data_IF_669353583468
#
_entry.id   IF_669353583468
#
_cell.length_a   1.000
_cell.length_b   1.000
_cell.length_c   1.000
_cell.angle_alpha   90.00
_cell.angle_beta   90.00
_cell.angle_gamma   90.00
#
_symmetry.space_group_name_H-M   'P 1'
#
loop_
_entity.id
_entity.type
_entity.pdbx_description
1 polymer ?
#
# COMPACT_ATOMS: atom_id res chain seq x y z
N UNK A 1 -82.06 7.84 -60.73
CA UNK A 1 -81.66 7.37 -62.01
C UNK A 1 -80.36 6.97 -62.33
N UNK A 2 -79.99 5.60 -62.44
CA UNK A 2 -79.59 4.92 -63.85
C UNK A 2 -77.93 5.12 -63.19
N UNK A 3 -77.28 4.12 -62.94
CA UNK A 3 -76.86 2.87 -63.57
C UNK A 3 -75.46 2.99 -63.92
N UNK A 4 -74.74 1.90 -63.85
CA UNK A 4 -74.72 0.70 -64.37
C UNK A 4 -73.48 0.07 -64.15
N UNK A 5 -73.36 -1.25 -63.89
CA UNK A 5 -72.26 -2.26 -63.98
C UNK A 5 -71.41 -2.25 -64.99
N UNK A 6 -70.12 -3.03 -64.46
CA UNK A 6 -69.60 -3.79 -65.10
C UNK A 6 -68.26 -4.27 -65.12
N UNK A 7 -67.77 -5.11 -64.58
CA UNK A 7 -66.54 -6.40 -65.25
C UNK A 7 -65.31 -6.39 -65.22
N UNK A 8 -64.60 -7.02 -64.04
CA UNK A 8 -63.73 -7.82 -64.75
C UNK A 8 -62.97 -7.86 -65.21
N UNK A 9 -61.49 -7.97 -65.07
CA UNK A 9 -60.55 -9.03 -65.56
C UNK A 9 -59.25 -9.25 -65.06
N UNK A 10 -58.55 -9.51 -64.05
CA UNK A 10 -57.81 -10.62 -64.24
C UNK A 10 -56.07 -9.80 -65.00
N UNK A 11 -54.98 -10.64 -64.30
CA UNK A 11 -54.33 -11.27 -64.13
C UNK A 11 -52.95 -10.03 -64.51
N UNK A 12 -51.78 -9.88 -64.19
CA UNK A 12 -50.84 -10.62 -64.16
C UNK A 12 -49.75 -10.28 -63.24
N UNK A 13 -48.63 -11.26 -63.16
CA UNK A 13 -47.43 -10.95 -61.76
C UNK A 13 -46.51 -9.88 -62.71
N UNK A 14 -45.85 -9.82 -62.02
CA UNK A 14 -44.65 -8.99 -62.12
C UNK A 14 -43.84 -9.18 -60.94
N UNK A 15 -42.80 -9.65 -60.59
CA UNK A 15 -42.25 -10.06 -59.38
C UNK A 15 -41.19 -8.92 -59.12
N UNK A 16 -41.03 -7.94 -58.52
CA UNK A 16 -39.28 -7.33 -58.47
C UNK A 16 -39.26 -7.49 -56.99
N UNK A 17 -37.78 -8.27 -57.48
CA UNK A 17 -36.95 -8.41 -56.06
C UNK A 17 -36.84 -6.87 -55.99
N UNK A 18 -36.88 -6.16 -54.11
CA UNK A 18 -36.54 -5.23 -53.81
C UNK A 18 -35.37 -5.43 -52.57
N UNK A 19 -34.00 -5.29 -52.98
CA UNK A 19 -33.07 -5.75 -51.96
C UNK A 19 -33.02 -5.02 -50.91
N UNK A 20 -33.67 -5.51 -49.50
CA UNK A 20 -32.96 -4.26 -48.75
C UNK A 20 -31.90 -4.23 -48.08
N UNK A 21 -30.86 -3.08 -48.80
CA UNK A 21 -29.55 -2.53 -48.27
C UNK A 21 -29.52 -2.62 -46.69
N UNK A 22 -28.93 -3.58 -45.78
CA UNK A 22 -28.66 -3.68 -44.92
C UNK A 22 -27.52 -2.67 -44.28
N UNK A 23 -28.12 -1.86 -43.93
CA UNK A 23 -27.27 -0.70 -42.95
C UNK A 23 -27.03 -0.99 -41.86
N UNK A 24 -25.77 -1.97 -41.41
CA UNK A 24 -25.13 -2.68 -40.18
C UNK A 24 -24.74 -1.30 -39.48
N UNK A 25 -25.16 -0.05 -39.34
CA UNK A 25 -24.72 0.43 -38.00
C UNK A 25 -24.01 0.03 -36.50
N UNK A 26 -22.58 -0.29 -37.12
CA UNK A 26 -22.00 -0.66 -36.13
C UNK A 26 -21.80 0.17 -34.75
N UNK A 27 -22.82 -0.16 -33.90
CA UNK A 27 -22.31 -0.29 -32.78
C UNK A 27 -21.66 -1.29 -31.94
N UNK A 28 -20.42 -0.43 -32.04
CA UNK A 28 -18.97 -0.92 -31.09
C UNK A 28 -19.31 -1.09 -29.96
N UNK A 29 -19.65 -2.73 -29.83
CA UNK A 29 -19.69 -3.07 -28.03
C UNK A 29 -18.39 -2.90 -27.68
N UNK A 30 -18.60 -1.80 -26.96
CA UNK A 30 -17.44 -2.01 -25.86
C UNK A 30 -17.66 -2.80 -25.07
N UNK A 31 -16.68 -4.64 -25.53
CA UNK A 31 -16.69 -5.56 -24.46
C UNK A 31 -16.12 -4.65 -23.37
N UNK A 32 -17.30 -4.44 -22.29
CA UNK A 32 -16.78 -4.14 -20.30
C UNK A 32 -15.42 -5.63 -20.47
N UNK A 33 -14.20 -5.26 -20.18
CA UNK A 33 -13.41 -6.16 -19.88
C UNK A 33 -13.98 -6.86 -18.70
N UNK A 34 -14.36 -8.18 -18.39
CA UNK A 34 -14.58 -8.80 -17.06
C UNK A 34 -13.88 -8.20 -15.99
N UNK A 35 -14.31 -8.19 -14.99
CA UNK A 35 -13.47 -7.92 -13.74
C UNK A 35 -13.09 -9.18 -13.41
N UNK A 36 -11.24 -9.60 -13.78
CA UNK A 36 -10.30 -10.03 -13.64
C UNK A 36 -10.45 -10.97 -12.10
N UNK A 37 -10.75 -11.90 -11.70
CA UNK A 37 -11.51 -12.50 -10.35
C UNK A 37 -10.10 -12.20 -9.54
N UNK A 38 -10.95 -11.88 -8.70
CA UNK A 38 -10.67 -11.51 -7.24
C UNK A 38 -9.23 -12.18 -6.60
N UNK A 39 -8.04 -12.15 -6.59
CA UNK A 39 -6.77 -12.91 -6.11
C UNK A 39 -7.66 -13.17 -4.52
N UNK A 40 -7.36 -14.26 -3.74
CA UNK A 40 -8.19 -14.35 -2.92
C UNK A 40 -6.59 -14.23 -1.62
N UNK A 41 -7.15 -13.50 -0.51
CA UNK A 41 -6.75 -12.66 0.27
C UNK A 41 -5.52 -13.76 0.85
N UNK A 42 -4.19 -12.95 1.60
CA UNK A 42 -3.14 -14.27 2.03
C UNK A 42 -3.80 -14.31 3.28
N UNK A 43 -3.53 -15.76 3.56
CA UNK A 43 -3.88 -16.56 4.63
C UNK A 43 -3.07 -15.52 6.36
N UNK A 44 -2.50 -14.69 6.30
CA UNK A 44 -1.80 -14.03 7.55
C UNK A 44 -0.57 -13.02 7.03
N UNK A 45 -0.32 -12.31 7.76
CA UNK A 45 1.24 -11.54 7.86
C UNK A 45 2.31 -12.55 7.59
N UNK A 46 2.51 -13.50 8.28
CA UNK A 46 3.60 -14.84 7.87
C UNK A 46 3.90 -14.94 6.37
N UNK A 47 2.44 -14.82 5.45
CA UNK A 47 2.41 -14.96 4.20
C UNK A 47 1.97 -13.77 2.92
N UNK A 48 2.32 -13.03 3.69
CA UNK A 48 2.26 -11.36 2.83
C UNK A 48 4.03 -11.45 1.78
N UNK A 49 4.17 -11.28 0.56
CA UNK A 49 5.25 -10.96 0.21
C UNK A 49 6.06 -9.48 0.74
N UNK A 50 7.23 -10.09 0.66
CA UNK A 50 7.86 -8.91 1.38
C UNK A 50 9.36 -8.49 0.65
N UNK A 51 9.58 -7.44 0.56
CA UNK A 51 11.26 -7.51 -0.50
C UNK A 51 12.01 -5.72 -0.53
N UNK A 52 13.06 -5.80 -0.36
CA UNK A 52 13.99 -4.58 -0.59
C UNK A 52 13.56 -4.06 -1.91
N UNK A 53 13.29 -3.12 -2.51
CA UNK A 53 13.22 -2.08 -3.95
C UNK A 53 14.17 -2.36 -4.22
N UNK A 54 14.39 -1.60 -5.52
CA UNK A 54 15.59 -1.67 -6.68
C UNK A 54 15.96 -0.41 -6.01
N UNK A 55 15.60 0.49 -5.16
CA UNK A 55 16.31 1.64 -4.52
C UNK A 55 17.02 1.25 -3.51
N UNK A 56 17.02 0.34 -3.04
CA UNK A 56 17.88 -0.01 -1.86
C UNK A 56 17.24 0.54 -0.65
N UNK A 57 16.18 0.89 -0.48
CA UNK A 57 16.13 2.10 0.76
C UNK A 57 14.35 1.70 0.97
N UNK A 58 13.30 1.45 0.56
CA UNK A 58 12.47 1.05 0.42
C UNK A 58 11.74 -0.28 0.69
N UNK A 59 10.98 -0.31 1.86
CA UNK A 59 10.74 -2.64 1.97
C UNK A 59 9.39 -2.18 1.35
N UNK A 60 8.95 -3.35 0.60
CA UNK A 60 7.72 -3.37 -0.27
C UNK A 60 6.63 -4.87 0.51
N UNK A 61 6.11 -4.28 1.06
CA UNK A 61 5.08 -5.14 1.99
C UNK A 61 3.78 -5.64 1.01
N UNK A 62 3.13 -6.67 0.66
CA UNK A 62 2.16 -7.38 -0.55
C UNK A 62 2.04 -7.31 -1.68
N UNK A 63 1.06 -7.34 -2.08
CA UNK A 63 1.13 -7.40 -3.84
C UNK A 63 1.42 -6.89 -4.73
N UNK A 64 2.45 -6.72 -5.14
CA UNK A 64 2.74 -5.79 -6.06
C UNK A 64 1.77 -5.52 -7.37
N UNK A 65 0.64 -6.14 -7.32
CA UNK A 65 0.04 -5.62 -8.62
C UNK A 65 -1.19 -5.08 -7.77
N UNK A 66 -1.09 -4.82 -6.35
CA UNK A 66 -2.67 -4.07 -5.76
C UNK A 66 -2.98 -2.76 -6.34
N UNK A 67 -3.98 -2.17 -6.11
CA UNK A 67 -4.10 -0.96 -7.06
C UNK A 67 -3.96 0.18 -6.33
N UNK A 68 -3.95 0.25 -4.85
CA UNK A 68 -3.35 1.48 -4.14
C UNK A 68 -1.36 0.68 -3.28
N UNK A 69 -1.11 1.85 -3.88
CA UNK A 69 0.22 2.00 -3.05
C UNK A 69 0.33 3.05 -1.60
N UNK A 70 0.45 2.48 -0.85
CA UNK A 70 0.70 3.54 0.96
C UNK A 70 2.14 3.25 1.27
N UNK A 71 2.49 4.34 0.51
CA UNK A 71 4.09 4.75 0.84
C UNK A 71 4.34 5.18 2.67
N UNK A 72 4.80 4.76 3.69
CA UNK A 72 4.74 5.23 4.84
C UNK A 72 6.61 5.79 5.19
N UNK A 73 6.46 7.07 5.55
CA UNK A 73 7.61 7.50 6.58
C UNK A 73 7.91 7.30 7.71
N UNK A 74 8.79 6.27 8.94
CA UNK A 74 8.42 6.05 9.79
C UNK A 74 10.05 6.32 11.00
N UNK A 75 9.62 6.69 11.90
CA UNK A 75 10.55 6.28 13.18
C UNK A 75 10.32 5.24 13.55
N UNK A 76 11.41 4.37 14.42
CA UNK A 76 10.70 3.06 15.22
C UNK A 76 10.23 4.01 16.80
N UNK A 77 11.30 5.10 16.97
CA UNK A 77 11.29 5.75 18.25
C UNK A 77 9.85 6.98 18.23
N UNK A 78 9.39 7.00 16.83
CA UNK A 78 8.47 7.97 16.96
C UNK A 78 6.82 7.78 17.90
N UNK A 79 6.48 8.25 18.75
CA UNK A 79 4.98 7.80 19.20
C UNK A 79 3.98 7.74 18.88
N UNK A 80 3.90 9.02 17.66
CA UNK A 80 2.90 9.23 16.94
C UNK A 80 2.76 7.88 15.95
N UNK A 81 3.98 7.52 14.52
CA UNK A 81 4.25 6.15 14.52
C UNK A 81 3.60 4.85 15.12
N UNK A 82 3.80 4.74 16.36
CA UNK A 82 3.31 3.55 17.02
C UNK A 82 1.57 4.07 17.48
N UNK A 83 1.20 5.15 17.74
CA UNK A 83 -0.12 5.39 17.52
C UNK A 83 -1.06 5.00 16.41
N UNK A 84 -0.39 5.08 15.00
CA UNK A 84 -1.00 5.44 13.70
C UNK A 84 -0.96 3.45 13.48
N UNK A 85 0.31 2.84 13.89
CA UNK A 85 0.47 1.25 14.10
C UNK A 85 -0.03 0.33 14.65
N UNK A 86 -0.87 1.20 15.99
CA UNK A 86 -0.87 0.21 17.00
C UNK A 86 -2.31 0.08 17.00
N UNK A 87 -2.96 1.81 17.47
CA UNK A 87 -4.39 1.87 17.66
C UNK A 87 -5.08 2.45 16.31
N UNK A 88 -4.28 3.49 15.85
CA UNK A 88 -4.29 3.74 14.27
C UNK A 88 -4.89 3.37 13.06
N UNK A 89 -4.49 3.75 11.89
CA UNK A 89 -5.08 3.52 10.78
C UNK A 89 -4.12 2.01 10.27
N UNK A 90 -3.18 1.81 11.16
CA UNK A 90 -2.19 0.93 10.70
C UNK A 90 -2.68 -0.80 10.36
N UNK A 91 -3.36 -1.05 11.65
CA UNK A 91 -4.53 -2.46 11.18
C UNK A 91 -4.91 -2.86 10.51
N UNK A 92 -5.95 -1.39 9.95
CA UNK A 92 -7.25 -1.71 9.24
C UNK A 92 -5.89 -1.64 7.67
N UNK A 93 -4.84 -0.99 7.27
CA UNK A 93 -3.71 -1.06 6.05
C UNK A 93 -3.40 -2.27 6.08
N UNK A 94 -2.72 -2.84 7.13
CA UNK A 94 -2.35 -3.96 6.96
C UNK A 94 -3.39 -5.53 6.83
N UNK A 95 -4.44 -5.04 6.86
CA UNK A 95 -5.64 -5.77 6.64
C UNK A 95 -6.22 -5.72 5.52
N UNK A 96 -6.13 -4.66 4.33
CA UNK A 96 -5.84 -4.15 3.28
C UNK A 96 -5.13 -4.94 2.67
N UNK A 97 -3.55 -4.87 2.75
CA UNK A 97 -2.66 -5.37 2.34
C UNK A 97 -2.44 -6.81 2.27
N UNK A 98 -3.64 -7.80 3.07
CA UNK A 98 -3.74 -8.81 3.03
C UNK A 98 -5.10 -9.53 2.23
N UNK A 99 -6.06 -8.52 1.74
CA UNK A 99 -7.09 -8.62 1.45
C UNK A 99 -6.35 -8.30 -0.64
N UNK A 100 -4.63 -7.67 -1.01
CA UNK A 100 -4.44 -7.31 -1.97
C UNK A 100 -4.85 -6.16 -2.16
N UNK A 101 -5.59 -5.68 -1.63
CA UNK A 101 -6.23 -4.45 -1.50
C UNK A 101 -5.10 -3.02 -1.93
N UNK A 102 -4.63 -3.15 -1.29
CA UNK A 102 -2.81 -2.07 -1.14
C UNK A 102 -1.62 -2.86 -0.79
N UNK A 103 -0.38 -1.95 -1.46
CA UNK A 103 0.81 -2.75 -1.45
C UNK A 103 1.46 -1.68 0.05
N UNK A 104 2.15 -2.03 0.50
CA UNK A 104 2.58 -0.87 1.74
C UNK A 104 4.34 -0.63 1.63
N UNK A 105 4.45 0.34 1.23
CA UNK A 105 5.89 0.76 0.78
C UNK A 105 6.49 1.41 2.47
N UNK A 106 7.12 1.14 2.94
CA UNK A 106 8.34 1.99 4.10
C UNK A 106 9.54 2.22 3.99
N UNK A 107 9.85 3.49 4.10
CA UNK A 107 11.43 4.69 4.05
C UNK A 107 11.25 4.38 5.79
N UNK A 108 11.97 4.24 6.30
CA UNK A 108 12.62 4.46 7.98
C UNK A 108 13.70 5.38 7.86
N UNK A 109 13.13 6.80 8.66
CA UNK A 109 13.95 7.64 9.55
C UNK A 109 14.51 7.35 10.72
N UNK A 110 15.53 8.05 11.14
CA UNK A 110 16.16 7.43 12.74
C UNK A 110 16.82 8.90 13.25
N UNK A 111 15.93 10.14 12.44
CA UNK A 111 16.17 11.65 13.25
C UNK A 111 16.43 11.44 14.70
N UNK A 112 15.14 10.86 15.39
CA UNK A 112 14.88 10.62 16.50
C UNK A 112 16.42 10.42 17.89
N UNK A 113 17.18 9.74 17.11
CA UNK A 113 18.28 9.56 17.86
C UNK A 113 19.39 10.61 17.89
N UNK A 114 19.00 11.51 17.21
CA UNK A 114 19.69 12.95 16.79
C UNK A 114 19.12 13.70 18.05
N UNK A 115 17.83 14.01 18.04
CA UNK A 115 16.90 14.73 19.20
C UNK A 115 16.84 14.20 20.14
N UNK A 116 16.93 12.77 20.31
CA UNK A 116 16.40 12.43 22.15
C UNK A 116 17.39 11.49 22.71
N UNK A 117 18.84 11.59 21.43
CA UNK A 117 20.45 11.11 21.83
C UNK A 117 19.86 9.59 21.91
N UNK A 118 21.57 9.21 21.74
CA UNK A 118 21.34 7.31 21.45
C UNK A 118 21.53 6.93 20.40
N UNK A 119 21.15 5.43 20.01
CA UNK A 119 20.84 4.55 18.51
C UNK A 119 19.98 3.61 18.29
N UNK A 120 18.47 4.19 19.37
CA UNK A 120 17.33 2.95 19.27
C UNK A 120 16.65 3.03 17.85
N UNK A 121 16.83 4.48 17.63
CA UNK A 121 16.11 3.95 15.86
C UNK A 121 17.16 3.51 14.50
N UNK A 122 18.17 3.64 14.55
CA UNK A 122 18.98 3.47 13.89
C UNK A 122 19.34 1.54 14.39
N UNK A 123 19.08 1.25 15.77
CA UNK A 123 19.30 -0.63 16.16
C UNK A 123 17.90 -0.94 15.61
N UNK A 124 17.21 -0.62 15.61
CA UNK A 124 15.51 -0.96 15.19
C UNK A 124 15.43 -1.16 13.67
N UNK A 125 15.67 0.19 12.92
CA UNK A 125 15.63 0.29 11.29
C UNK A 125 16.74 -1.06 10.94
N UNK A 126 18.26 -1.48 11.81
CA UNK A 126 18.93 -2.29 11.27
C UNK A 126 18.47 -3.76 11.62
N UNK A 127 17.74 -4.10 12.41
CA UNK A 127 16.94 -4.91 12.90
C UNK A 127 15.63 -5.19 11.89
N UNK A 128 14.84 -4.51 11.66
CA UNK A 128 13.68 -4.37 10.74
C UNK A 128 14.40 -4.79 9.13
N UNK A 129 15.66 -4.34 9.10
CA UNK A 129 15.96 -5.00 7.49
C UNK A 129 16.75 -6.24 7.92
N UNK A 130 17.09 -7.22 8.91
CA UNK A 130 17.57 -8.18 9.03
C UNK A 130 16.47 -9.09 9.46
N UNK A 131 15.04 -8.55 9.58
CA UNK A 131 13.80 -9.76 9.73
C UNK A 131 13.48 -9.61 8.12
N UNK A 132 13.64 -8.38 7.10
CA UNK A 132 13.19 -9.04 5.92
C UNK A 132 13.86 -9.68 5.16
N UNK A 133 15.04 -10.13 5.70
CA UNK A 133 16.00 -10.95 4.83
C UNK A 133 15.41 -12.70 5.33
N UNK A 134 15.23 -12.29 6.33
CA UNK A 134 14.28 -13.42 7.06
C UNK A 134 12.90 -13.52 6.74
N UNK A 135 12.47 -13.09 5.82
CA UNK A 135 10.99 -12.92 5.29
C UNK A 135 10.12 -13.10 6.35
N UNK A 136 10.13 -11.89 7.42
CA UNK A 136 9.62 -11.82 8.42
C UNK A 136 9.50 -10.35 8.97
N UNK A 137 9.58 -9.45 8.08
CA UNK A 137 9.30 -7.74 8.69
C UNK A 137 8.24 -7.47 8.77
N UNK A 138 7.50 -7.92 7.54
CA UNK A 138 5.79 -7.61 8.43
C UNK A 138 5.28 -8.06 9.66
N UNK A 139 5.36 -8.55 10.24
CA UNK A 139 5.64 -9.87 11.65
C UNK A 139 6.56 -8.32 12.90
N UNK A 140 7.36 -8.64 12.44
CA UNK A 140 8.22 -8.03 13.66
C UNK A 140 7.99 -6.47 13.57
N UNK A 141 7.71 -6.24 12.29
CA UNK A 141 7.54 -4.75 12.32
C UNK A 141 6.37 -4.31 13.11
N UNK A 142 5.06 -5.13 13.29
CA UNK A 142 4.40 -4.88 14.28
C UNK A 142 4.31 -5.23 15.50
N UNK A 143 5.14 -6.20 15.66
CA UNK A 143 6.16 -6.64 17.11
C UNK A 143 6.47 -5.59 17.59
N UNK A 144 7.43 -4.99 16.80
CA UNK A 144 8.31 -3.72 17.61
C UNK A 144 7.25 -2.12 18.30
N UNK A 145 6.50 -2.14 16.83
CA UNK A 145 5.52 -0.97 17.33
C UNK A 145 4.52 -1.05 18.56
N UNK A 146 4.33 -2.39 18.67
CA UNK A 146 3.40 -2.58 20.12
C UNK A 146 4.47 -2.38 21.33
N UNK A 147 5.81 -2.51 21.39
CA UNK A 147 6.37 -2.91 22.56
C UNK A 147 6.90 -1.65 22.71
N UNK A 148 7.06 -0.99 21.46
CA UNK A 148 8.17 0.61 21.18
C UNK A 148 8.69 1.24 22.80
N UNK A 149 9.68 1.52 23.29
CA UNK A 149 9.82 1.98 24.37
C UNK A 149 9.59 3.67 24.77
N UNK A 150 9.56 4.53 25.42
CA UNK A 150 9.17 5.83 25.91
C UNK A 150 10.24 6.47 24.68
N UNK A 151 9.82 7.34 23.77
CA UNK A 151 10.62 8.21 22.74
C UNK A 151 11.82 8.86 23.82
N UNK A 152 11.55 9.41 24.81
CA UNK A 152 12.66 9.91 25.69
C UNK A 152 13.94 8.67 26.22
N UNK A 153 13.76 7.30 26.11
CA UNK A 153 14.45 6.41 26.46
C UNK A 153 15.42 5.76 24.95
N UNK A 154 16.79 5.47 24.97
CA UNK A 154 17.18 4.83 24.50
C UNK A 154 17.13 3.24 24.50
N UNK A 155 15.88 3.14 24.30
CA UNK A 155 15.15 1.87 24.62
C UNK A 155 15.43 0.15 24.11
N UNK A 156 15.30 1.16 22.64
CA UNK A 156 15.61 -0.07 21.51
C UNK A 156 16.92 -0.74 21.65
N UNK A 157 17.43 -1.35 22.99
CA UNK A 157 18.42 -2.12 22.98
C UNK A 157 18.66 -3.32 22.19
N UNK A 158 19.90 -3.62 21.77
CA UNK A 158 19.85 -4.97 21.34
C UNK A 158 19.65 -6.28 21.83
N UNK A 159 19.39 -6.30 23.07
CA UNK A 159 18.77 -7.07 23.78
C UNK A 159 17.36 -7.28 24.43
N UNK A 160 16.59 -5.95 24.09
CA UNK A 160 14.99 -5.86 23.45
C UNK A 160 15.27 -6.13 22.08
N UNK A 161 15.28 -6.12 21.44
CA UNK A 161 15.28 -6.33 19.84
C UNK A 161 15.51 -7.67 19.94
N UNK A 162 16.30 -8.83 20.10
CA UNK A 162 16.20 -9.90 20.61
C UNK A 162 15.40 -10.34 20.75
N UNK A 163 14.15 -10.01 22.53
CA UNK A 163 13.68 -10.72 22.88
C UNK A 163 12.21 -10.36 21.97
N UNK A 164 12.02 -9.00 21.22
CA UNK A 164 10.97 -8.64 20.45
C UNK A 164 10.72 -9.70 19.66
N UNK A 165 12.03 -10.48 18.83
CA UNK A 165 12.60 -11.39 17.63
C UNK A 165 11.81 -12.79 18.14
N UNK A 166 11.94 -13.12 19.43
CA UNK A 166 11.16 -14.41 19.80
C UNK A 166 10.00 -14.25 19.74
N UNK A 167 9.02 -12.95 19.74
CA UNK A 167 7.91 -13.01 19.66
C UNK A 167 7.07 -13.26 18.18
N UNK A 168 8.18 -13.71 17.40
CA UNK A 168 8.14 -14.14 15.95
C UNK A 168 8.57 -15.71 15.69
N UNK A 169 7.49 -16.37 15.22
CA UNK A 169 8.10 -17.64 14.80
C UNK A 169 8.74 -17.70 14.16
N UNK A 170 10.52 -18.48 14.10
CA UNK A 170 11.20 -18.61 13.45
C UNK A 170 12.22 -17.32 13.24
N UNK A 171 12.03 -16.35 13.76
CA UNK A 171 12.74 -15.25 13.18
C UNK A 171 14.48 -15.27 13.64
N UNK A 172 14.39 -16.03 15.16
CA UNK A 172 15.55 -15.63 16.09
C UNK A 172 16.64 -16.99 15.36
N UNK A 173 17.35 -17.06 15.58
CA UNK A 173 18.56 -17.59 14.88
C UNK A 173 19.95 -17.09 14.68
N UNK A 174 20.87 -17.36 14.19
CA UNK A 174 22.26 -17.12 14.13
C UNK A 174 22.06 -15.96 13.57
N UNK A 175 21.79 -16.13 12.24
CA UNK A 175 22.23 -15.00 10.91
C UNK A 175 20.88 -14.15 11.51
N UNK A 176 20.07 -14.03 11.83
CA UNK A 176 19.44 -12.80 12.45
C UNK A 176 20.01 -12.29 13.86
N UNK A 177 20.50 -13.12 14.90
CA UNK A 177 21.06 -12.30 16.24
C UNK A 177 22.65 -11.69 15.79
N UNK A 178 22.99 -12.57 14.78
CA UNK A 178 24.69 -11.55 14.45
C UNK A 178 24.36 -10.59 13.93
N UNK A 179 22.96 -10.76 13.07
CA UNK A 179 22.81 -9.27 12.34
C UNK A 179 22.44 -7.84 13.43
N UNK A 180 22.29 -8.18 14.27
CA UNK A 180 21.25 -7.40 15.57
C UNK A 180 22.52 -6.95 16.11
N UNK A 181 23.35 -7.72 16.04
CA UNK A 181 24.23 -7.83 17.10
C UNK A 181 25.53 -6.53 16.54
N UNK A 182 25.70 -7.32 15.37
CA UNK A 182 26.81 -6.20 14.79
C UNK A 182 26.62 -5.23 14.03
N UNK A 183 25.20 -4.98 13.96
CA UNK A 183 24.44 -3.93 12.61
C UNK A 183 24.96 -3.60 11.32
N UNK A 184 24.96 -5.35 10.87
CA UNK A 184 25.14 -5.62 9.66
C UNK A 184 24.35 -4.75 8.71
N UNK A 185 23.13 -4.18 8.64
CA UNK A 185 22.70 -3.10 7.81
C UNK A 185 22.40 -2.13 7.76
N UNK A 186 23.95 -1.54 8.03
CA UNK A 186 24.50 0.08 8.82
C UNK A 186 23.99 1.29 7.72
N UNK A 187 24.87 0.01 6.75
CA UNK A 187 24.38 1.18 4.96
C UNK A 187 22.96 0.75 4.78
N UNK A 188 21.86 0.47 5.17
CA UNK A 188 20.84 0.50 4.71
C UNK A 188 19.96 1.48 5.96
N UNK A 189 20.53 1.81 6.95
CA UNK A 189 20.19 2.50 7.74
C UNK A 189 20.13 3.63 7.34
N UNK A 190 21.76 4.01 6.97
CA UNK A 190 22.06 5.49 6.73
C UNK A 190 21.39 5.73 5.35
N UNK A 191 21.38 4.58 4.33
CA UNK A 191 20.48 5.37 3.11
C UNK A 191 18.82 5.36 3.16
N UNK A 192 18.41 4.69 4.37
CA UNK A 192 17.16 4.96 4.86
C UNK A 192 16.68 6.56 5.09
N UNK A 193 17.75 6.84 6.05
CA UNK A 193 17.33 8.42 6.53
C UNK A 193 18.02 9.05 5.29
N UNK A 194 19.06 9.36 4.54
CA UNK A 194 19.22 9.91 3.36
C UNK A 194 17.85 10.10 2.14
N UNK A 195 16.99 9.29 2.28
CA UNK A 195 15.95 8.56 1.51
C UNK A 195 15.11 9.23 2.13
N UNK A 196 14.82 9.49 3.27
CA UNK A 196 13.63 10.34 4.34
C UNK A 196 14.16 11.49 4.00
N UNK A 197 15.81 12.11 4.52
CA UNK A 197 15.85 13.68 3.81
C UNK A 197 15.30 14.06 2.60
N UNK A 198 15.75 13.54 1.82
CA UNK A 198 15.49 13.89 -0.01
C UNK A 198 13.90 13.96 0.12
N UNK A 199 13.67 13.08 0.39
CA UNK A 199 11.58 13.11 0.32
C UNK A 199 11.45 14.17 0.92
N UNK A 200 11.97 14.85 2.16
CA UNK A 200 11.64 16.16 3.15
C UNK A 200 12.04 17.60 2.09
N UNK A 201 13.14 17.33 1.31
CA UNK A 201 13.46 18.55 0.44
C UNK A 201 12.25 19.41 -0.34
N UNK A 202 11.42 18.47 -0.66
CA UNK A 202 10.18 19.11 -1.63
C UNK A 202 9.24 20.05 -0.45
N UNK A 203 9.58 19.60 0.88
CA UNK A 203 8.20 20.34 1.66
C UNK A 203 8.88 21.44 2.25
N UNK A 204 8.35 23.11 2.88
CA UNK A 204 9.17 23.93 3.19
C UNK A 204 9.40 23.45 4.92
N UNK A 205 8.83 22.61 5.91
CA UNK A 205 9.34 22.06 7.17
C UNK A 205 9.78 21.00 7.24
N UNK A 206 10.81 20.12 5.96
CA UNK A 206 10.85 18.94 6.08
C UNK A 206 9.47 17.88 6.41
N UNK A 207 9.71 16.45 5.98
CA UNK A 207 8.90 14.98 6.54
C UNK A 207 8.86 15.22 8.16
N UNK A 208 8.15 14.96 8.50
CA UNK A 208 7.71 14.51 9.80
C UNK A 208 7.13 13.07 9.81
N UNK A 209 6.95 12.23 11.15
CA UNK A 209 6.73 10.85 10.91
C UNK A 209 5.55 10.50 11.89
N UNK A 210 4.53 9.76 11.83
CA UNK A 210 4.69 8.92 9.90
C UNK A 210 4.29 10.03 8.99
N UNK A 211 4.79 9.76 7.69
CA UNK A 211 4.25 10.52 6.51
C UNK A 211 3.73 9.50 5.85
N UNK A 212 2.46 9.57 5.14
CA UNK A 212 1.99 9.02 4.28
C UNK A 212 1.75 9.20 2.78
N UNK A 213 1.89 8.55 1.67
CA UNK A 213 1.99 9.09 0.54
C UNK A 213 1.43 7.89 -0.28
N UNK A 214 0.37 8.10 -1.02
CA UNK A 214 -0.94 7.84 -1.34
C UNK A 214 -0.64 7.75 -3.29
N UNK A 215 -0.63 6.48 -3.89
CA UNK A 215 -0.58 6.47 -5.21
C UNK A 215 0.34 7.73 -5.72
N UNK A 216 1.76 8.10 -5.07
CA UNK A 216 2.41 8.49 -5.05
C UNK A 216 2.27 10.44 -4.99
N UNK A 217 1.28 10.40 -3.94
CA UNK A 217 0.52 11.88 -3.65
C UNK A 217 0.24 12.31 -2.41
N UNK A 218 1.25 12.62 -1.44
CA UNK A 218 1.65 13.09 -0.13
C UNK A 218 0.24 13.46 0.16
N UNK A 219 -0.25 12.80 1.87
CA UNK A 219 -1.12 13.10 2.32
C UNK A 219 -1.54 14.69 3.05
N UNK A 220 -2.31 15.41 2.68
CA UNK A 220 -2.22 16.62 3.16
C UNK A 220 -2.60 16.91 4.97
N UNK A 221 -1.86 18.07 5.38
CA UNK A 221 -1.95 17.92 6.74
C UNK A 221 -3.17 18.04 7.21
N UNK A 222 -4.29 18.59 6.48
CA UNK A 222 -5.48 18.87 7.05
C UNK A 222 -6.39 17.33 6.84
N UNK A 223 -5.93 16.63 6.12
CA UNK A 223 -6.15 15.01 6.52
C UNK A 223 -5.20 14.15 7.35
N UNK A 224 -4.59 14.63 8.28
CA UNK A 224 -3.65 14.04 8.87
C UNK A 224 -4.29 13.15 9.93
N UNK A 225 -5.15 13.41 10.44
CA UNK A 225 -6.31 12.96 11.55
C UNK A 225 -6.68 11.69 10.63
N UNK A 226 -6.90 11.42 9.44
CA UNK A 226 -7.29 10.18 9.12
C UNK A 226 -6.69 8.93 9.25
N UNK A 227 -5.12 9.25 9.06
CA UNK A 227 -4.16 7.95 9.98
C UNK A 227 -4.77 7.44 11.03
N UNK A 228 -5.59 8.06 11.64
CA UNK A 228 -5.86 7.50 13.52
C UNK A 228 -7.05 6.84 13.08
N UNK A 229 -8.01 7.12 12.25
CA UNK A 229 -9.16 6.52 11.70
C UNK A 229 -9.52 5.56 10.83
N UNK A 230 -9.72 4.02 11.58
CA UNK A 230 -9.21 3.23 10.70
C UNK A 230 -10.34 3.27 9.40
N UNK A 231 -11.78 3.43 9.79
CA UNK A 231 -12.74 3.74 9.19
C UNK A 231 -12.86 4.88 8.01
N UNK A 232 -12.52 5.80 8.38
CA UNK A 232 -11.94 6.88 7.60
C UNK A 232 -11.23 6.31 6.69
N UNK A 233 -9.58 5.88 6.62
CA UNK A 233 -8.56 5.89 6.27
C UNK A 233 -8.80 4.37 5.18
N UNK A 234 -10.25 2.98 5.44
CA UNK A 234 -9.91 2.15 4.56
C UNK A 234 -11.12 2.78 3.76
N UNK A 235 -11.93 3.23 4.37
CA UNK A 235 -12.94 4.18 2.93
C UNK A 235 -12.24 4.76 1.97
N UNK A 236 -11.46 5.76 2.34
CA UNK A 236 -10.55 6.43 1.75
C UNK A 236 -9.87 5.59 0.64
N UNK A 237 -8.71 4.49 1.33
CA UNK A 237 -7.91 3.89 0.40
C UNK A 237 -9.01 2.88 -0.40
N UNK A 238 -9.69 2.66 -0.33
CA UNK A 238 -11.01 1.46 -1.07
C UNK A 238 -11.25 2.98 -2.44
N UNK A 239 -11.69 3.86 -1.87
CA UNK A 239 -11.85 4.93 -3.09
C UNK A 239 -10.26 5.50 -4.16
N UNK A 240 -9.40 5.57 -3.58
CA UNK A 240 -8.48 5.35 -4.21
C UNK A 240 -7.92 4.44 -5.18
N UNK A 241 -8.57 3.33 -5.54
CA UNK A 241 -8.44 2.28 -6.11
C UNK A 241 -9.11 2.52 -7.29
N UNK A 242 -9.97 3.66 -7.58
CA UNK A 242 -11.09 4.14 -8.49
C UNK A 242 -10.79 5.35 -9.28
N UNK A 243 -10.20 6.19 -8.22
CA UNK A 243 -9.48 7.49 -8.54
C UNK A 243 -7.53 7.59 -8.37
N UNK A 244 -7.39 7.06 -9.27
CA UNK A 244 -5.63 7.33 -9.42
C UNK A 244 -5.09 8.55 -9.37
N UNK A 245 -5.92 9.77 -9.42
CA UNK A 245 -5.89 10.83 -9.55
C UNK A 245 -5.42 11.47 -8.84
N UNK A 246 -5.09 12.94 -8.51
CA UNK A 246 -5.09 13.52 -7.11
C UNK A 246 -5.81 14.15 -6.44
N UNK A 247 -5.40 14.46 -5.01
CA UNK A 247 -6.72 15.35 -3.98
C UNK A 247 -7.60 16.22 -4.94
N UNK A 248 -8.75 16.43 -4.71
CA UNK A 248 -9.54 17.45 -5.39
C UNK A 248 -9.27 18.46 -4.65
N UNK A 249 -8.34 19.52 -5.83
CA UNK A 249 -7.85 21.07 -5.32
C UNK A 249 -8.91 21.85 -4.74
#
# INVERSE_FOLDING_TARGET
MSGGRGRRQLAALALTLVLPGLLSSGCGERTAREPSPKKAAYGGPAKLPEKLDVDGTTIVVGDPEAPVTVHLYEDPRCPVCQEFEVTGGGPALRALTQRRETKTEYTFASFLDEKAGGSGSKRAVNALRAALEAGKFAEYHAVLYRHQPAEAVDGYTTALLLKLAGKVAGLRGPAFDSAVKTMRYRAFVDRSERAFDRAGEATPRGLGTPTAVINGVQLPEEYFGMLFDRKALTRFLRLMRYQPAPWPS
#
